data_IF_284933173041
#
_entry.id   IF_284933173041
#
_cell.length_a   1.000
_cell.length_b   1.000
_cell.length_c   1.000
_cell.angle_alpha   90.00
_cell.angle_beta   90.00
_cell.angle_gamma   90.00
#
_symmetry.space_group_name_H-M   'P 1'
#
loop_
_entity.id
_entity.type
_entity.pdbx_description
1 polymer ?
#
# COMPACT_ATOMS: atom_id res chain seq x y z
N UNK A 1 48.50 11.14 -8.19
CA UNK A 1 46.93 11.12 -8.86
C UNK A 1 45.82 11.81 -8.20
N UNK A 2 45.11 12.66 -8.23
CA UNK A 2 43.72 13.25 -7.50
C UNK A 2 43.19 12.56 -7.52
N UNK A 3 42.19 12.23 -6.09
CA UNK A 3 41.62 11.63 -5.81
C UNK A 3 40.15 12.66 -6.07
N UNK A 4 39.24 11.98 -6.94
CA UNK A 4 38.24 13.03 -6.90
C UNK A 4 37.04 12.63 -6.13
N UNK A 5 36.53 13.50 -5.33
CA UNK A 5 35.69 14.20 -4.33
C UNK A 5 34.36 13.22 -5.10
N UNK A 6 33.53 13.04 -3.78
CA UNK A 6 32.27 12.59 -4.42
C UNK A 6 31.58 12.96 -4.43
N UNK A 7 30.70 13.54 -5.79
CA UNK A 7 30.00 14.11 -6.47
C UNK A 7 28.91 14.10 -5.43
N UNK A 8 28.46 15.28 -5.01
CA UNK A 8 27.30 16.35 -4.07
C UNK A 8 26.07 15.68 -5.15
N UNK A 9 25.51 14.77 -4.25
CA UNK A 9 24.24 14.23 -4.61
C UNK A 9 23.41 16.05 -4.79
N UNK A 10 22.71 15.83 -5.66
CA UNK A 10 22.10 17.80 -5.96
C UNK A 10 20.56 17.24 -4.86
N UNK A 11 20.27 18.41 -4.24
CA UNK A 11 19.27 18.12 -3.09
C UNK A 11 18.11 18.42 -4.06
N UNK A 12 17.39 17.35 -3.27
CA UNK A 12 15.52 16.76 -4.25
C UNK A 12 14.98 18.52 -4.07
N UNK A 13 14.37 18.62 -5.29
CA UNK A 13 12.98 19.31 -5.18
C UNK A 13 12.26 20.05 -4.06
N UNK A 14 11.82 20.93 -4.27
CA UNK A 14 11.81 21.21 -3.26
C UNK A 14 9.75 20.89 -2.63
N UNK A 15 9.81 20.60 -3.41
CA UNK A 15 7.89 19.92 -3.70
C UNK A 15 8.26 19.01 -3.15
N UNK A 16 9.36 17.49 -3.72
CA UNK A 16 9.65 16.31 -3.12
C UNK A 16 9.85 16.01 -1.58
N UNK A 17 10.64 17.54 -1.04
CA UNK A 17 10.94 17.41 0.54
C UNK A 17 9.44 17.79 0.78
N UNK A 18 8.81 18.78 0.97
CA UNK A 18 7.54 18.98 1.11
C UNK A 18 6.76 17.75 1.20
N UNK A 19 6.44 16.68 0.38
CA UNK A 19 5.59 15.71 -0.01
C UNK A 19 6.24 14.56 1.04
N UNK A 20 7.70 14.54 0.70
CA UNK A 20 8.09 13.47 2.21
C UNK A 20 8.33 13.94 3.58
N UNK A 21 8.22 15.21 4.07
CA UNK A 21 7.94 15.93 5.16
C UNK A 21 6.84 15.81 5.88
N UNK A 22 5.51 15.75 5.00
CA UNK A 22 4.25 15.79 5.30
C UNK A 22 3.58 14.06 5.34
N UNK A 23 4.58 13.00 4.33
CA UNK A 23 3.88 12.04 4.68
C UNK A 23 4.27 11.26 6.28
N UNK A 24 5.56 11.84 6.21
CA UNK A 24 5.91 10.94 7.83
C UNK A 24 5.12 12.16 9.02
N UNK A 25 4.78 13.23 8.60
CA UNK A 25 4.39 13.66 9.71
C UNK A 25 2.68 13.48 9.62
N UNK A 26 1.93 13.43 8.66
CA UNK A 26 0.41 13.03 8.41
C UNK A 26 0.17 11.56 8.80
N UNK A 27 1.21 10.87 8.34
CA UNK A 27 1.29 9.69 8.92
C UNK A 27 1.39 9.25 10.69
N UNK A 28 2.26 10.26 11.35
CA UNK A 28 2.64 10.03 12.64
C UNK A 28 0.91 10.87 13.39
N UNK A 29 0.64 12.26 12.79
CA UNK A 29 -0.43 12.57 13.62
C UNK A 29 -1.67 12.45 13.17
N UNK A 30 -1.84 12.31 11.53
CA UNK A 30 -2.57 12.57 11.03
C UNK A 30 -3.01 13.70 10.56
N UNK A 31 -4.27 14.27 9.88
CA UNK A 31 -4.44 15.16 9.20
C UNK A 31 -4.66 16.41 10.31
N UNK A 32 -5.60 16.32 11.20
CA UNK A 32 -5.88 16.91 12.42
C UNK A 32 -4.51 17.62 13.24
N UNK A 33 -4.19 16.45 13.55
CA UNK A 33 -2.89 16.87 14.61
C UNK A 33 -1.57 17.23 13.75
N UNK A 34 -1.41 17.62 12.72
CA UNK A 34 -0.33 17.99 12.25
C UNK A 34 -0.59 19.83 11.52
N UNK A 35 0.43 20.20 11.80
CA UNK A 35 0.64 21.99 11.17
C UNK A 35 1.70 22.00 9.73
N UNK A 36 0.74 22.78 9.44
CA UNK A 36 1.80 23.42 8.31
C UNK A 36 3.42 24.03 8.84
N UNK A 37 3.09 24.44 10.10
CA UNK A 37 4.62 25.02 10.53
C UNK A 37 5.77 24.26 10.92
N UNK A 38 5.25 22.74 11.21
CA UNK A 38 5.76 21.50 11.21
C UNK A 38 6.21 21.13 10.10
N UNK A 39 5.43 20.87 9.10
CA UNK A 39 5.79 20.68 7.54
C UNK A 39 7.12 20.97 7.00
N UNK A 40 6.88 22.69 7.17
CA UNK A 40 7.92 23.32 6.35
C UNK A 40 9.10 23.57 6.91
N UNK A 41 9.76 23.54 8.56
CA UNK A 41 10.29 23.40 9.23
C UNK A 41 11.12 22.00 9.00
N UNK A 42 10.42 20.40 8.98
CA UNK A 42 10.85 19.18 8.62
C UNK A 42 11.34 19.13 7.05
N UNK A 43 10.88 20.19 6.22
CA UNK A 43 10.87 20.03 5.36
C UNK A 43 12.07 21.03 4.79
N UNK A 44 13.04 22.17 5.74
CA UNK A 44 13.88 23.50 5.65
C UNK A 44 12.87 23.93 4.32
N UNK A 45 12.18 24.15 4.56
CA UNK A 45 11.24 25.61 3.23
C UNK A 45 10.76 26.64 3.51
N UNK A 46 10.22 27.46 2.67
CA UNK A 46 9.48 28.53 3.56
C UNK A 46 8.20 27.69 2.81
N UNK A 47 7.50 28.17 4.14
CA UNK A 47 6.05 28.23 4.31
C UNK A 47 5.08 28.81 2.55
N UNK A 48 5.90 29.95 2.04
CA UNK A 48 4.80 30.29 0.68
C UNK A 48 5.01 29.26 0.05
N UNK A 49 5.78 28.43 -0.10
CA UNK A 49 6.47 26.92 -0.83
C UNK A 49 5.05 25.94 -0.93
N UNK A 50 4.48 25.60 0.41
CA UNK A 50 3.01 24.89 0.43
C UNK A 50 1.88 25.51 -0.28
N UNK A 51 1.56 26.53 -0.25
CA UNK A 51 0.51 27.25 -1.01
C UNK A 51 0.62 27.30 -2.37
N UNK A 52 2.28 27.84 -2.91
CA UNK A 52 2.42 27.36 -4.56
C UNK A 52 2.52 26.43 -4.72
N UNK A 53 2.74 25.05 -4.62
CA UNK A 53 2.64 23.87 -4.73
C UNK A 53 1.15 23.05 -4.38
N UNK A 54 0.65 23.35 -3.88
CA UNK A 54 -0.65 22.04 -2.95
C UNK A 54 -1.66 23.28 -2.55
N UNK A 55 -1.78 24.79 -2.36
CA UNK A 55 -2.92 25.30 -2.42
C UNK A 55 -3.12 25.78 -1.36
N UNK A 56 -3.15 24.61 -0.29
CA UNK A 56 -2.93 24.15 1.58
C UNK A 56 -2.61 23.27 2.08
N UNK A 57 -2.97 23.00 3.17
CA UNK A 57 -2.69 21.69 4.19
C UNK A 57 -3.30 20.77 3.25
N UNK A 58 -5.13 21.03 2.91
CA UNK A 58 -5.51 20.26 2.37
C UNK A 58 -5.05 19.20 1.33
N UNK A 59 -4.63 20.37 0.06
CA UNK A 59 -4.21 20.24 -1.52
C UNK A 59 -2.88 19.22 -0.99
N UNK A 60 -2.00 19.87 -0.06
CA UNK A 60 -1.14 18.58 0.49
C UNK A 60 -0.49 17.70 0.90
N UNK A 61 -1.98 17.38 1.87
CA UNK A 61 -2.86 15.97 2.38
C UNK A 61 -3.20 15.08 1.26
N UNK A 62 -3.93 15.86 0.36
CA UNK A 62 -4.61 15.09 -0.94
C UNK A 62 -3.49 14.17 -1.74
N UNK A 63 -2.28 15.36 -1.87
CA UNK A 63 -1.08 15.52 -2.54
C UNK A 63 -0.04 13.90 -1.79
N UNK A 64 -0.29 13.82 -0.71
CA UNK A 64 0.33 12.44 -0.42
C UNK A 64 -0.44 11.44 -0.10
N UNK A 65 -1.66 11.36 -0.03
CA UNK A 65 -2.41 10.19 0.01
C UNK A 65 -2.41 9.94 -1.60
N UNK A 66 -2.44 10.44 -2.67
CA UNK A 66 -2.49 10.13 -3.95
C UNK A 66 -1.68 9.36 -4.49
N UNK A 67 0.27 10.09 -3.85
CA UNK A 67 1.06 9.50 -4.01
C UNK A 67 1.21 8.00 -3.27
N UNK A 68 0.69 8.04 -2.13
CA UNK A 68 0.99 7.06 -1.10
C UNK A 68 0.27 6.05 -1.94
N UNK A 69 -1.10 6.07 -2.78
CA UNK A 69 -1.96 5.05 -3.60
C UNK A 69 -1.44 4.61 -5.15
N UNK A 70 -0.68 5.42 -5.77
CA UNK A 70 0.01 5.40 -6.67
C UNK A 70 0.85 4.27 -6.58
N UNK A 71 1.56 4.80 -5.37
CA UNK A 71 2.60 3.54 -5.17
C UNK A 71 2.13 1.65 -5.34
N UNK A 72 1.04 1.75 -4.94
CA UNK A 72 0.65 0.80 -4.27
C UNK A 72 0.41 0.13 -5.69
N UNK A 73 -0.41 1.10 -6.33
CA UNK A 73 -1.00 0.62 -7.76
C UNK A 73 -0.01 0.50 -8.72
N UNK A 74 1.06 1.00 -8.91
CA UNK A 74 1.84 0.37 -9.66
C UNK A 74 3.15 -1.10 -9.17
N UNK A 75 2.54 -1.46 -7.80
CA UNK A 75 2.80 -2.49 -7.53
C UNK A 75 1.56 -3.52 -7.88
N UNK A 76 0.81 -3.38 -7.85
CA UNK A 76 -0.25 -4.44 -8.41
C UNK A 76 -0.15 -3.90 -10.01
N UNK A 77 -0.32 -3.02 -10.97
CA UNK A 77 -0.08 -3.18 -12.38
C UNK A 77 1.41 -4.37 -12.93
N UNK A 78 2.57 -3.72 -11.88
CA UNK A 78 3.73 -4.36 -11.95
C UNK A 78 3.17 -6.41 -12.58
N UNK A 79 2.77 -6.83 -11.10
CA UNK A 79 2.36 -7.85 -10.44
C UNK A 79 1.80 -8.61 -11.83
N UNK A 80 0.03 -7.77 -12.05
CA UNK A 80 -0.81 -8.22 -13.58
C UNK A 80 0.31 -8.71 -14.65
N UNK A 81 1.23 -7.69 -14.90
CA UNK A 81 2.10 -7.98 -16.43
C UNK A 81 2.73 -8.82 -16.16
N UNK A 82 2.99 -9.43 -15.28
CA UNK A 82 3.99 -11.21 -15.17
C UNK A 82 3.31 -12.46 -14.97
N UNK A 83 1.76 -12.55 -14.30
CA UNK A 83 1.42 -13.77 -13.99
C UNK A 83 0.10 -14.21 -15.23
N UNK A 84 0.13 -14.99 -15.51
CA UNK A 84 -0.64 -15.55 -16.58
C UNK A 84 -1.76 -16.90 -16.21
N UNK A 85 -1.55 -16.93 -14.58
CA UNK A 85 -2.28 -18.34 -14.38
C UNK A 85 -3.59 -17.78 -12.74
N UNK A 86 -3.64 -17.90 -12.26
CA UNK A 86 -4.81 -18.05 -10.45
C UNK A 86 -4.05 -18.21 -9.70
N UNK A 87 -2.93 -19.45 -9.83
CA UNK A 87 -2.12 -19.78 -8.86
C UNK A 87 -0.71 -18.27 -8.70
N UNK A 88 -0.50 -18.31 -10.09
CA UNK A 88 1.17 -17.48 -9.91
C UNK A 88 0.63 -16.24 -9.61
N UNK A 89 -0.57 -15.57 -9.81
CA UNK A 89 -0.96 -14.41 -9.28
C UNK A 89 -1.22 -14.53 -7.94
N UNK A 90 -1.72 -14.93 -7.75
CA UNK A 90 -1.84 -15.30 -6.34
C UNK A 90 -0.78 -15.43 -5.17
N UNK A 91 0.03 -15.87 -5.42
CA UNK A 91 1.43 -15.75 -5.06
C UNK A 91 2.22 -14.70 -4.61
N UNK A 92 2.17 -14.17 -5.96
CA UNK A 92 2.99 -13.26 -6.60
C UNK A 92 2.25 -12.19 -5.87
N UNK A 93 1.16 -11.44 -6.01
CA UNK A 93 0.38 -10.68 -5.26
C UNK A 93 0.53 -10.55 -3.97
N UNK A 94 0.33 -11.61 -3.29
CA UNK A 94 0.42 -12.07 -1.85
C UNK A 94 2.14 -11.41 -1.35
N UNK A 95 2.53 -11.85 -1.86
CA UNK A 95 4.60 -11.40 -1.90
C UNK A 95 4.67 -10.29 -2.00
N UNK A 96 3.86 -9.67 -2.44
CA UNK A 96 3.78 -8.18 -3.48
C UNK A 96 3.59 -7.42 -2.29
N UNK A 97 2.53 -7.33 -1.86
CA UNK A 97 1.45 -6.92 -0.70
C UNK A 97 2.37 -6.74 0.85
N UNK A 98 2.69 -7.57 1.06
CA UNK A 98 3.85 -8.14 2.03
C UNK A 98 4.76 -7.43 2.11
N UNK A 99 5.27 -7.43 0.82
CA UNK A 99 6.70 -6.70 0.61
C UNK A 99 6.30 -5.07 0.79
N UNK A 100 5.55 -4.53 0.17
CA UNK A 100 5.30 -3.16 -0.09
C UNK A 100 4.50 -2.92 1.52
N UNK A 101 3.79 -3.35 1.91
CA UNK A 101 3.30 -2.98 3.23
C UNK A 101 4.46 -3.10 4.06
N UNK A 102 5.81 -3.72 4.21
CA UNK A 102 6.77 -3.71 5.52
C UNK A 102 7.64 -2.52 4.67
N UNK A 103 8.02 -2.12 3.31
CA UNK A 103 8.68 -0.86 2.88
C UNK A 103 7.98 0.44 3.06
N UNK A 104 7.04 0.21 3.62
CA UNK A 104 5.99 1.53 3.25
C UNK A 104 4.88 1.74 4.72
N UNK A 105 5.64 1.89 6.23
CA UNK A 105 4.79 1.71 6.88
C UNK A 105 3.74 3.16 7.14
N UNK A 106 4.47 4.41 6.49
CA UNK A 106 3.93 5.57 6.75
C UNK A 106 2.47 5.57 5.56
N UNK A 107 2.60 4.66 4.75
CA UNK A 107 1.09 4.18 3.73
C UNK A 107 -0.09 3.37 4.73
N UNK A 108 0.41 2.73 5.38
CA UNK A 108 -0.41 1.64 6.71
C UNK A 108 -0.79 2.41 7.35
N UNK A 109 -0.39 3.47 8.12
CA UNK A 109 -0.58 4.41 8.86
C UNK A 109 -1.53 5.79 8.47
N UNK A 110 -1.12 5.87 6.83
CA UNK A 110 -2.62 6.97 6.22
C UNK A 110 -3.54 6.48 6.28
N UNK A 111 -3.29 5.23 5.79
CA UNK A 111 -4.63 3.91 5.35
C UNK A 111 -5.62 4.11 7.10
N UNK A 112 -5.04 3.65 7.99
CA UNK A 112 -5.78 3.73 9.07
C UNK A 112 -6.00 5.11 9.38
N UNK A 113 -5.56 6.21 9.86
CA UNK A 113 -6.04 7.37 9.70
C UNK A 113 -7.40 7.85 8.76
N UNK A 114 -7.53 7.24 7.52
CA UNK A 114 -8.36 7.90 6.25
C UNK A 114 -9.73 6.45 6.81
N UNK A 115 -9.13 5.49 7.30
CA UNK A 115 -10.15 4.61 8.10
C UNK A 115 -10.74 5.42 9.43
N UNK A 116 -10.39 5.58 10.01
CA UNK A 116 -10.81 6.24 10.96
C UNK A 116 -11.65 7.80 10.83
N UNK A 117 -11.37 8.51 10.10
CA UNK A 117 -11.94 9.58 9.50
C UNK A 117 -12.76 9.36 8.04
N UNK A 118 -13.82 8.53 8.24
CA UNK A 118 -14.31 7.89 6.82
C UNK A 118 -13.75 8.03 5.57
N UNK A 119 -13.14 7.86 5.20
CA UNK A 119 -12.26 8.28 4.07
C UNK A 119 -12.27 9.68 3.53
N UNK A 120 -12.39 10.37 3.94
CA UNK A 120 -13.19 11.93 4.07
C UNK A 120 -11.84 12.69 2.88
N UNK A 121 -10.88 12.40 3.40
CA UNK A 121 -9.33 13.15 2.15
C UNK A 121 -9.60 12.00 1.00
N UNK A 122 -9.68 10.45 1.37
CA UNK A 122 -9.53 10.13 -0.35
C UNK A 122 -10.86 10.68 -1.12
N UNK A 123 -12.09 10.17 -0.47
CA UNK A 123 -13.59 10.99 -1.12
C UNK A 123 -13.09 12.68 -2.40
N UNK A 124 -12.23 13.20 -1.94
CA UNK A 124 -11.69 14.51 -2.36
C UNK A 124 -10.44 14.75 -3.32
N UNK A 125 -9.75 13.41 -3.29
CA UNK A 125 -8.77 13.04 -3.96
C UNK A 125 -8.86 12.89 -5.72
N UNK A 126 -7.59 13.52 -6.96
CA UNK A 126 -7.95 12.86 -8.00
C UNK A 126 -7.79 11.44 -7.88
N UNK A 127 -7.24 11.42 -6.92
CA UNK A 127 -6.52 9.82 -6.40
C UNK A 127 -7.53 8.72 -6.42
N UNK A 128 -8.05 8.39 -7.92
CA UNK A 128 -9.11 6.90 -7.54
C UNK A 128 -8.19 6.05 -7.54
N UNK A 129 -8.96 5.17 -6.19
CA UNK A 129 -8.63 4.05 -6.01
C UNK A 129 -9.11 3.14 -7.03
N UNK A 130 -8.23 3.03 -8.32
CA UNK A 130 -8.64 2.42 -9.30
C UNK A 130 -8.56 0.59 -8.72
N UNK A 131 -9.06 -0.09 -8.41
CA UNK A 131 -8.47 -1.22 -8.48
C UNK A 131 -9.56 -2.52 -9.98
N UNK A 132 -10.17 -1.43 -10.73
CA UNK A 132 -10.37 -2.61 -12.44
C UNK A 132 -9.67 -2.93 -12.76
N UNK A 133 -8.42 -2.59 -12.94
CA UNK A 133 -7.66 -3.69 -13.71
C UNK A 133 -7.15 -4.86 -13.04
N UNK A 134 -7.06 -5.09 -11.34
CA UNK A 134 -6.89 -5.54 -10.67
C UNK A 134 -7.95 -6.70 -10.70
N UNK A 135 -9.18 -6.14 -10.70
CA UNK A 135 -10.49 -6.85 -10.67
C UNK A 135 -10.73 -7.32 -11.80
N UNK A 136 -10.42 -6.99 -13.50
CA UNK A 136 -10.54 -7.45 -14.28
C UNK A 136 -10.03 -9.01 -14.55
N UNK A 137 -8.58 -8.55 -14.16
CA UNK A 137 -7.88 -9.49 -14.25
C UNK A 137 -8.15 -10.82 -13.52
N UNK A 138 -8.53 -10.44 -12.18
CA UNK A 138 -9.43 -11.94 -11.38
C UNK A 138 -10.06 -12.33 -11.95
N UNK A 139 -11.38 -11.59 -12.40
CA UNK A 139 -12.44 -12.03 -12.90
C UNK A 139 -12.42 -13.02 -14.13
N UNK A 140 -11.40 -12.92 -14.70
CA UNK A 140 -10.98 -13.34 -16.34
C UNK A 140 -10.50 -14.69 -15.66
N UNK A 141 -9.57 -14.73 -14.55
CA UNK A 141 -8.57 -15.90 -14.37
C UNK A 141 -10.05 -16.67 -13.65
N UNK A 142 -10.19 -16.33 -12.80
CA UNK A 142 -11.75 -17.11 -11.95
C UNK A 142 -12.20 -17.55 -13.14
N UNK A 143 -13.14 -17.16 -13.93
CA UNK A 143 -14.11 -17.32 -15.20
C UNK A 143 -13.52 -18.48 -16.19
N UNK A 144 -12.22 -18.47 -16.03
CA UNK A 144 -11.26 -19.75 -16.94
C UNK A 144 -10.57 -20.82 -16.01
N UNK A 145 -11.01 -20.60 -14.95
CA UNK A 145 -10.56 -21.61 -13.46
C UNK A 145 -11.83 -22.51 -13.46
N UNK A 146 -13.20 -21.78 -13.03
CA UNK A 146 -14.30 -22.17 -13.43
C UNK A 146 -14.89 -23.19 -14.21
N UNK A 147 -14.32 -22.74 -15.88
CA UNK A 147 -14.88 -23.51 -17.05
C UNK A 147 -13.64 -24.41 -17.25
N UNK A 148 -12.98 -24.95 -16.62
CA UNK A 148 -12.09 -26.07 -16.62
C UNK A 148 -12.00 -26.69 -15.35
N UNK A 149 -12.91 -26.38 -14.46
CA UNK A 149 -13.32 -27.10 -12.97
C UNK A 149 -12.53 -27.38 -11.95
N UNK A 150 -11.61 -26.11 -12.06
CA UNK A 150 -10.31 -26.03 -11.24
C UNK A 150 -10.79 -25.25 -10.03
N UNK A 151 -11.96 -24.20 -10.23
CA UNK A 151 -11.88 -23.23 -9.36
C UNK A 151 -13.70 -23.34 -8.75
N UNK A 152 -14.08 -23.54 -7.93
CA UNK A 152 -15.26 -23.44 -7.48
C UNK A 152 -16.68 -22.24 -8.29
N UNK A 153 -17.09 -22.64 -8.57
CA UNK A 153 -18.64 -22.02 -9.07
C UNK A 153 -19.00 -20.46 -8.35
N UNK A 154 -18.62 -20.35 -7.28
CA UNK A 154 -19.22 -19.46 -6.47
C UNK A 154 -18.37 -18.34 -6.21
N UNK A 155 -17.10 -18.34 -6.41
CA UNK A 155 -15.96 -17.36 -6.44
C UNK A 155 -16.44 -15.84 -7.31
N UNK A 156 -16.28 -15.04 -6.03
CA UNK A 156 -16.71 -13.22 -6.63
C UNK A 156 -15.16 -12.91 -6.35
N UNK A 157 -14.94 -12.08 -7.81
CA UNK A 157 -13.62 -11.28 -7.68
C UNK A 157 -13.61 -10.82 -6.74
N UNK A 158 -14.52 -9.91 -6.39
CA UNK A 158 -14.56 -8.50 -5.10
C UNK A 158 -14.25 -9.13 -3.59
N UNK A 159 -14.60 -10.21 -3.74
CA UNK A 159 -14.48 -10.88 -2.41
C UNK A 159 -13.37 -11.29 -1.88
N UNK A 160 -12.88 -11.83 -2.99
CA UNK A 160 -11.33 -12.75 -3.19
C UNK A 160 -10.23 -11.54 -2.46
N UNK A 161 -10.48 -10.35 -3.69
CA UNK A 161 -9.70 -9.31 -3.16
C UNK A 161 -9.81 -8.42 -2.02
N UNK A 162 -11.29 -8.43 -1.74
CA UNK A 162 -11.26 -7.82 -0.35
C UNK A 162 -10.49 -8.80 0.83
N UNK A 163 -10.30 -10.35 1.00
CA UNK A 163 -9.77 -11.53 1.97
C UNK A 163 -8.40 -11.55 1.58
N UNK A 164 -7.74 -11.07 0.35
CA UNK A 164 -6.25 -10.90 -0.05
C UNK A 164 -5.83 -9.58 0.89
N UNK A 165 -6.40 -8.44 0.36
CA UNK A 165 -6.09 -7.41 1.06
C UNK A 165 -6.05 -7.46 2.34
N UNK A 166 -6.91 -7.68 3.16
CA UNK A 166 -7.40 -7.46 4.80
C UNK A 166 -6.32 -8.76 5.20
N UNK A 167 -5.75 -10.05 4.76
CA UNK A 167 -5.22 -11.04 4.91
C UNK A 167 -3.59 -10.86 4.76
N UNK A 168 -3.43 -9.59 3.90
CA UNK A 168 -1.86 -9.18 3.95
C UNK A 168 -1.75 -8.18 4.49
N UNK A 169 -2.94 -7.47 5.03
CA UNK A 169 -2.97 -5.89 5.99
C UNK A 169 -2.90 -6.16 7.03
N UNK A 170 -3.34 -6.98 8.04
CA UNK A 170 -3.42 -7.11 9.20
C UNK A 170 -2.34 -7.52 9.75
N UNK A 171 -1.29 -8.14 9.06
CA UNK A 171 0.33 -8.09 9.43
C UNK A 171 0.72 -7.09 9.94
N UNK A 172 0.54 -6.21 9.28
CA UNK A 172 1.30 -4.62 9.16
C UNK A 172 0.46 -3.53 10.37
N UNK A 173 -1.35 -3.70 10.00
CA UNK A 173 -1.97 -2.96 10.58
C UNK A 173 -2.14 -2.89 12.17
N UNK A 174 -1.91 -4.26 12.40
CA UNK A 174 -2.37 -4.68 13.61
C UNK A 174 -0.61 -5.83 14.46
N UNK A 175 0.24 -4.89 13.89
CA UNK A 175 1.35 -5.44 14.48
C UNK A 175 1.87 -5.73 15.51
N UNK A 176 1.70 -4.64 16.33
CA UNK A 176 2.35 -4.18 17.73
C UNK A 176 1.43 -5.05 18.63
N UNK A 177 -0.41 -4.84 18.47
CA UNK A 177 -1.53 -5.48 19.44
C UNK A 177 -1.02 -7.21 19.13
N UNK A 178 -1.05 -7.58 18.13
CA UNK A 178 -0.85 -9.21 17.50
C UNK A 178 0.25 -9.53 18.31
N UNK A 179 1.82 -8.46 18.01
CA UNK A 179 3.19 -9.33 18.26
C UNK A 179 2.74 -9.37 19.93
N UNK A 180 1.75 -8.47 20.89
CA UNK A 180 1.90 -8.90 22.24
C UNK A 180 0.64 -10.39 22.62
N UNK A 181 -0.33 -10.43 21.67
CA UNK A 181 -1.14 -11.12 22.09
C UNK A 181 -1.14 -12.47 21.70
N UNK A 182 -0.15 -12.72 20.38
CA UNK A 182 0.34 -14.24 19.85
C UNK A 182 1.44 -14.25 20.26
N UNK A 183 2.46 -13.73 20.84
CA UNK A 183 3.90 -13.83 21.63
C UNK A 183 4.78 -14.23 20.25
N UNK A 184 4.53 -13.41 19.32
CA UNK A 184 5.08 -13.51 17.99
C UNK A 184 5.85 -12.27 17.02
N UNK A 185 6.55 -11.67 16.84
CA UNK A 185 6.98 -11.14 16.04
C UNK A 185 7.11 -10.49 14.46
N UNK A 186 5.57 -10.36 14.93
CA UNK A 186 4.87 -10.03 13.08
C UNK A 186 5.91 -9.01 12.59
N UNK A 187 6.68 -8.14 13.15
CA UNK A 187 8.05 -7.57 12.29
C UNK A 187 9.01 -8.27 12.01
N UNK A 188 9.03 -9.78 12.21
CA UNK A 188 10.56 -10.10 11.88
C UNK A 188 10.36 -10.80 10.28
N UNK A 189 11.55 -10.83 9.66
CA UNK A 189 11.86 -11.41 8.60
C UNK A 189 11.05 -12.67 8.13
N UNK A 190 11.65 -13.82 9.55
CA UNK A 190 10.88 -15.47 9.47
C UNK A 190 9.37 -15.54 9.70
N UNK A 191 8.72 -14.47 10.16
CA UNK A 191 6.95 -14.44 10.44
C UNK A 191 6.45 -14.19 9.08
N UNK A 192 6.89 -12.69 9.00
CA UNK A 192 6.79 -12.62 7.19
C UNK A 192 6.67 -13.81 6.26
N UNK A 193 8.19 -13.97 6.01
CA UNK A 193 8.46 -15.29 5.23
C UNK A 193 7.02 -16.37 5.54
N UNK A 194 6.57 -16.91 7.08
CA UNK A 194 5.85 -17.64 7.11
C UNK A 194 4.58 -17.14 6.61
N UNK A 195 3.78 -16.01 7.00
CA UNK A 195 3.27 -14.99 6.43
C UNK A 195 2.60 -15.65 5.14
N UNK A 196 3.38 -15.19 3.77
CA UNK A 196 3.45 -14.94 2.84
C UNK A 196 2.85 -16.37 2.03
N UNK A 197 3.71 -17.53 3.04
CA UNK A 197 3.23 -19.11 2.82
C UNK A 197 2.02 -19.34 3.41
N UNK A 198 1.45 -18.95 4.23
CA UNK A 198 0.28 -19.03 4.95
C UNK A 198 -0.69 -18.85 4.22
N UNK A 199 -0.98 -17.50 3.76
CA UNK A 199 -1.97 -16.39 3.25
C UNK A 199 -2.03 -16.87 1.81
N UNK A 200 -0.71 -17.59 1.02
CA UNK A 200 -0.85 -17.82 -0.16
C UNK A 200 -1.75 -19.27 -0.54
N UNK A 201 -1.38 -20.30 0.63
CA UNK A 201 -2.12 -21.54 0.74
C UNK A 201 -3.61 -21.39 1.06
N UNK A 202 -4.18 -20.33 1.94
CA UNK A 202 -5.62 -20.41 2.03
C UNK A 202 -6.27 -19.99 1.21
N UNK A 203 -5.44 -18.88 0.81
CA UNK A 203 -6.35 -18.17 -0.48
C UNK A 203 -6.22 -19.11 -1.68
N UNK A 204 -5.18 -20.18 -2.19
CA UNK A 204 -5.81 -21.07 -3.09
C UNK A 204 -6.48 -22.35 -2.48
N UNK A 205 -6.08 -22.85 -1.40
CA UNK A 205 -6.92 -24.09 -0.92
C UNK A 205 -8.81 -23.70 -1.00
N UNK A 206 -8.60 -22.65 -0.52
CA UNK A 206 -10.11 -21.79 -0.20
C UNK A 206 -10.59 -21.54 -1.75
N UNK A 207 -10.12 -21.58 -2.96
CA UNK A 207 -10.76 -21.15 -4.10
C UNK A 207 -10.77 -22.35 -5.23
N UNK A 208 -10.30 -23.49 -4.55
CA UNK A 208 -10.12 -24.62 -5.30
C UNK A 208 -11.22 -25.81 -5.54
N UNK A 209 -12.30 -26.18 -6.58
CA UNK A 209 -13.02 -27.11 -6.48
C UNK A 209 -13.11 -28.13 -5.59
N UNK A 210 -13.46 -28.69 -4.43
CA UNK A 210 -13.75 -29.94 -4.03
C UNK A 210 -14.33 -31.04 -5.16
N UNK A 211 -13.40 -31.98 -4.88
CA UNK A 211 -14.24 -33.19 -5.44
C UNK A 211 -15.01 -33.96 -4.51
#
# INVERSE_FOLDING_TARGET
MPVQAPARKKAPPVRARLLRAATRLFARAGFAGTTVDEIVAAAKVNKRMVYHYFGDKRGLYHAVLSEAYRSLEAVEISTLAHSHDIDALTAEIVRAYFDFLARHPEFVRLLLWENLNDGRGLARTDARLNKDPMLDALDQLLRAGIAAGRIRPDMDARHLLISLIGMCLIYSSNRYTLSQALRMDLGSTAVRAAGIRHVTRLLLDGIKARD
#
